data_IF_593081234657
#
_entry.id   IF_593081234657
#
_cell.length_a   1.000
_cell.length_b   1.000
_cell.length_c   1.000
_cell.angle_alpha   90.00
_cell.angle_beta   90.00
_cell.angle_gamma   90.00
#
_symmetry.space_group_name_H-M   'P 1'
#
loop_
_entity.id
_entity.type
_entity.pdbx_description
1 polymer ?
#
# COMPACT_ATOMS: atom_id res chain seq x y z
N UNK A 1 -13.33 6.78 -2.05
CA UNK A 1 -12.12 6.68 -2.13
C UNK A 1 -11.96 6.29 -3.62
N UNK A 2 -11.02 6.53 -3.94
CA UNK A 2 -9.73 5.76 -5.13
C UNK A 2 -8.74 6.85 -5.51
N UNK A 3 -8.16 6.04 -5.89
CA UNK A 3 -6.25 6.92 -6.46
C UNK A 3 -6.73 6.39 -8.16
N UNK A 4 -6.04 7.49 -8.92
CA UNK A 4 -5.80 7.52 -10.45
C UNK A 4 -4.49 7.62 -10.20
N UNK A 5 -3.57 6.95 -10.93
CA UNK A 5 -2.37 7.25 -11.99
C UNK A 5 -2.58 7.56 -13.55
N UNK A 6 -2.07 8.71 -13.92
CA UNK A 6 -2.66 8.47 -15.29
C UNK A 6 -0.69 7.93 -16.14
N UNK A 7 -1.56 7.92 -17.47
CA UNK A 7 -0.33 7.25 -18.15
C UNK A 7 0.83 7.35 -18.21
N UNK A 8 2.36 7.28 -17.92
CA UNK A 8 3.42 7.92 -17.59
C UNK A 8 4.53 6.86 -18.55
N UNK A 9 5.52 7.31 -19.23
CA UNK A 9 6.25 6.59 -20.06
C UNK A 9 6.12 5.48 -20.93
N UNK A 10 4.73 5.36 -21.15
CA UNK A 10 4.08 4.27 -21.77
C UNK A 10 3.65 2.85 -21.22
N UNK A 11 3.51 3.37 -19.91
CA UNK A 11 2.20 2.86 -19.00
C UNK A 11 1.08 3.04 -19.35
N UNK A 12 -0.28 1.89 -18.74
CA UNK A 12 -1.49 2.21 -18.97
C UNK A 12 -2.35 3.29 -17.83
N UNK A 13 -3.48 3.81 -17.89
CA UNK A 13 -4.53 4.37 -16.77
C UNK A 13 -3.96 2.95 -15.75
N UNK A 14 -4.05 3.87 -14.28
CA UNK A 14 -3.86 2.87 -13.44
C UNK A 14 -5.36 3.53 -12.41
N UNK A 15 -6.36 2.35 -12.00
CA UNK A 15 -7.34 2.97 -11.13
C UNK A 15 -7.09 2.25 -10.04
N UNK A 16 -7.30 2.69 -8.60
CA UNK A 16 -7.08 2.21 -7.32
C UNK A 16 -8.51 2.17 -6.35
N UNK A 17 -9.39 1.39 -5.95
CA UNK A 17 -9.81 1.48 -5.05
C UNK A 17 -10.46 0.53 -3.96
N UNK A 18 -10.45 0.73 -2.34
CA UNK A 18 -10.76 -0.12 -1.59
C UNK A 18 -12.19 -0.99 -1.41
N UNK A 19 -12.85 -1.18 -2.65
CA UNK A 19 -14.08 -1.29 -2.58
C UNK A 19 -14.50 -2.96 -3.36
N UNK A 20 -13.18 -3.65 -3.19
CA UNK A 20 -13.00 -5.14 -3.21
C UNK A 20 -11.85 -5.56 -1.80
N UNK A 21 -11.92 -4.40 -0.54
CA UNK A 21 -10.77 -5.10 0.46
C UNK A 21 -11.42 -5.67 1.27
N UNK A 22 -10.92 -6.51 1.70
CA UNK A 22 -11.37 -7.51 2.81
C UNK A 22 -10.40 -8.11 3.84
N UNK A 23 -10.52 -8.40 4.83
CA UNK A 23 -9.31 -9.37 5.30
C UNK A 23 -9.08 -10.63 5.09
N UNK A 24 -7.72 -10.67 4.78
CA UNK A 24 -7.76 -12.50 4.12
C UNK A 24 -6.01 -12.92 4.99
N UNK A 25 -6.09 -14.32 4.73
CA UNK A 25 -4.34 -14.47 5.17
C UNK A 25 -3.74 -14.32 4.00
N UNK A 26 -2.60 -14.06 4.36
CA UNK A 26 -1.08 -13.96 3.38
C UNK A 26 -1.35 -14.41 2.15
N UNK A 27 -1.73 -15.92 1.97
CA UNK A 27 -1.35 -16.45 0.76
C UNK A 27 -2.85 -16.32 0.18
N UNK A 28 -3.72 -16.12 0.59
CA UNK A 28 -5.27 -16.39 0.00
C UNK A 28 -5.53 -15.03 -0.76
N UNK A 29 -6.40 -15.57 -1.77
CA UNK A 29 -7.01 -14.83 -3.17
C UNK A 29 -6.34 -13.49 -3.43
N UNK A 30 -4.82 -13.52 -4.24
CA UNK A 30 -3.85 -13.38 -4.68
C UNK A 30 -3.86 -13.09 -5.92
N UNK A 31 -5.06 -13.66 -6.51
CA UNK A 31 -5.47 -13.63 -8.30
C UNK A 31 -6.81 -12.64 -8.30
N UNK A 32 -7.19 -11.94 -9.23
CA UNK A 32 -8.17 -11.29 -9.20
C UNK A 32 -9.41 -12.05 -9.70
N UNK A 33 -10.66 -12.00 -9.24
CA UNK A 33 -12.18 -12.71 -9.52
C UNK A 33 -12.41 -11.78 -11.18
N UNK A 34 -13.23 -13.02 -11.68
CA UNK A 34 -13.65 -12.60 -12.88
C UNK A 34 -14.76 -10.85 -12.59
N UNK A 35 -14.89 -10.17 -12.95
CA UNK A 35 -14.96 -9.03 -13.28
C UNK A 35 -14.67 -7.49 -12.18
N UNK A 36 -13.83 -7.98 -11.32
CA UNK A 36 -13.37 -7.03 -10.08
C UNK A 36 -12.96 -5.92 -10.84
N UNK A 37 -12.19 -6.10 -12.60
CA UNK A 37 -11.20 -5.24 -13.14
C UNK A 37 -12.85 -3.81 -13.42
N UNK A 38 -13.56 -4.40 -14.35
CA UNK A 38 -14.70 -3.68 -14.65
C UNK A 38 -15.21 -3.20 -13.65
N UNK A 39 -16.03 -3.64 -12.44
CA UNK A 39 -16.56 -2.64 -11.52
C UNK A 39 -15.58 -1.84 -10.51
N UNK A 40 -14.06 -1.93 -10.37
CA UNK A 40 -13.46 -1.09 -10.36
C UNK A 40 -13.32 -0.02 -11.49
N UNK A 41 -13.61 0.33 -12.68
CA UNK A 41 -13.41 1.12 -13.58
C UNK A 41 -14.38 1.65 -13.47
N UNK A 42 -15.78 0.82 -13.57
CA UNK A 42 -17.00 1.61 -13.28
C UNK A 42 -17.01 2.31 -11.68
N UNK A 43 -16.76 2.36 -11.22
CA UNK A 43 -16.37 3.55 -9.60
C UNK A 43 -16.03 4.14 -9.82
N UNK A 44 -15.38 4.72 -11.15
CA UNK A 44 -14.63 6.28 -11.30
C UNK A 44 -15.76 6.81 -11.91
N UNK A 45 -16.95 6.66 -12.71
CA UNK A 45 -17.98 7.11 -12.76
C UNK A 45 -18.83 8.18 -11.93
N UNK A 46 -19.08 9.71 -12.09
CA UNK A 46 -18.94 10.28 -12.85
C UNK A 46 -17.68 11.04 -13.65
N UNK A 47 -17.07 11.38 -12.95
CA UNK A 47 -15.50 12.07 -13.08
C UNK A 47 -15.19 11.79 -14.21
N UNK A 48 -15.04 10.76 -15.01
CA UNK A 48 -14.73 9.96 -15.94
C UNK A 48 -15.88 9.75 -17.04
N UNK A 49 -16.14 10.87 -17.67
CA UNK A 49 -17.13 10.90 -18.73
C UNK A 49 -17.74 9.79 -20.18
N UNK A 50 -16.15 9.08 -19.94
CA UNK A 50 -16.74 7.94 -21.45
C UNK A 50 -15.73 6.78 -20.46
N UNK A 51 -16.11 6.65 -19.03
CA UNK A 51 -15.44 5.46 -18.33
C UNK A 51 -15.71 3.89 -19.14
N UNK A 52 -17.20 3.78 -20.10
CA UNK A 52 -17.01 2.31 -20.70
C UNK A 52 -16.44 2.60 -22.14
N UNK A 53 -15.59 3.59 -22.62
CA UNK A 53 -14.58 3.25 -23.63
C UNK A 53 -13.63 2.87 -23.23
N UNK A 54 -12.80 2.71 -21.82
CA UNK A 54 -11.78 2.38 -21.50
C UNK A 54 -12.13 0.67 -21.46
N UNK A 55 -11.14 0.01 -21.68
CA UNK A 55 -10.90 -1.08 -21.67
C UNK A 55 -9.98 -1.81 -20.75
N UNK A 56 -10.10 -2.63 -19.75
CA UNK A 56 -9.67 -3.47 -18.71
C UNK A 56 -8.48 -4.00 -19.51
N UNK A 57 -7.12 -3.91 -19.41
CA UNK A 57 -5.73 -4.79 -19.47
C UNK A 57 -5.50 -5.67 -18.44
N UNK A 58 -5.31 -5.23 -17.46
CA UNK A 58 -4.95 -6.47 -16.44
C UNK A 58 -5.61 -5.74 -15.00
N UNK A 59 -5.25 -6.23 -14.20
CA UNK A 59 -5.86 -6.85 -13.13
C UNK A 59 -5.09 -7.21 -11.76
N UNK A 60 -4.71 -6.11 -10.82
CA UNK A 60 -3.81 -6.70 -10.02
C UNK A 60 -4.57 -6.95 -8.29
N UNK A 61 -4.07 -8.00 -7.84
CA UNK A 61 -4.73 -7.67 -5.95
C UNK A 61 -3.37 -7.39 -5.61
N UNK A 62 -4.02 -6.33 -4.57
CA UNK A 62 -3.22 -5.74 -3.51
C UNK A 62 -3.30 -6.76 -2.28
N UNK A 63 -2.08 -6.73 -1.33
CA UNK A 63 -2.25 -6.99 0.12
C UNK A 63 -1.61 -5.30 0.77
N UNK A 64 -2.45 -5.32 2.27
CA UNK A 64 -2.10 -3.84 2.80
C UNK A 64 -1.88 -5.00 4.28
N UNK A 65 -1.23 -4.73 5.41
CA UNK A 65 -0.73 -4.96 6.56
C UNK A 65 -1.13 -3.65 7.23
N UNK A 66 -2.42 -3.97 8.33
CA UNK A 66 -2.95 -2.36 9.19
C UNK A 66 -2.33 -2.85 10.48
N UNK A 67 -2.20 -1.67 11.35
CA UNK A 67 -2.06 -1.47 12.97
C UNK A 67 -3.30 -1.17 13.50
N UNK A 68 -4.14 -1.59 14.35
CA UNK A 68 -5.20 -0.87 14.63
C UNK A 68 -5.09 0.72 14.97
N UNK A 69 -4.26 1.29 14.71
CA UNK A 69 -4.04 2.85 14.78
C UNK A 69 -3.43 3.29 13.22
N UNK A 70 -3.48 2.92 12.63
CA UNK A 70 -2.89 2.41 11.26
C UNK A 70 -1.44 3.38 10.75
N UNK A 71 -0.54 3.51 11.93
CA UNK A 71 0.28 3.74 12.28
C UNK A 71 1.35 2.92 11.34
N UNK A 72 2.93 3.39 11.25
CA UNK A 72 3.72 2.10 10.87
C UNK A 72 4.13 1.44 12.57
N UNK A 73 4.54 0.21 12.47
CA UNK A 73 5.24 -0.69 13.48
C UNK A 73 6.42 -0.85 12.81
N UNK A 74 7.43 -1.00 13.88
CA UNK A 74 8.55 -1.15 14.14
C UNK A 74 9.08 -2.20 15.72
N UNK A 75 9.57 -3.12 15.06
CA UNK A 75 10.12 -4.24 16.51
C UNK A 75 11.05 -5.03 16.68
N UNK A 76 12.32 -4.34 17.73
CA UNK A 76 13.33 -5.24 17.71
C UNK A 76 13.52 -6.48 18.57
N UNK A 77 13.89 -7.61 17.65
CA UNK A 77 14.65 -9.00 18.68
C UNK A 77 16.02 -9.09 18.48
N UNK A 78 16.52 -9.01 19.70
CA UNK A 78 18.16 -9.44 19.11
C UNK A 78 19.06 -8.74 18.32
N UNK A 79 19.02 -9.39 16.88
CA UNK A 79 20.12 -8.67 16.13
C UNK A 79 19.12 -8.37 14.90
N UNK A 80 17.86 -8.62 14.65
CA UNK A 80 16.45 -8.87 13.52
C UNK A 80 15.71 -7.50 14.25
N UNK A 81 15.53 -6.23 13.13
CA UNK A 81 14.53 -5.44 13.24
C UNK A 81 13.15 -5.59 12.68
N UNK A 82 12.07 -5.78 12.79
CA UNK A 82 11.08 -5.66 11.77
C UNK A 82 10.08 -4.73 11.87
N UNK A 83 10.00 -4.18 10.41
CA UNK A 83 8.99 -3.32 10.15
C UNK A 83 7.98 -3.27 9.14
N UNK A 84 6.59 -3.38 9.76
CA UNK A 84 5.56 -3.48 9.33
C UNK A 84 4.47 -3.19 10.51
N UNK A 85 2.97 -2.88 10.40
CA UNK A 85 2.34 -2.96 9.22
C UNK A 85 2.57 -1.39 8.35
N UNK A 86 2.33 -0.91 7.33
CA UNK A 86 2.75 0.19 6.90
C UNK A 86 1.51 0.64 6.82
N UNK A 87 0.01 0.62 7.22
CA UNK A 87 -1.44 0.49 6.87
C UNK A 87 -1.74 1.23 5.61
N UNK A 88 -1.24 0.96 4.54
CA UNK A 88 -1.57 1.00 2.70
C UNK A 88 -0.90 2.69 3.00
N UNK A 89 -0.16 3.03 3.00
CA UNK A 89 0.64 4.36 2.62
C UNK A 89 1.76 4.48 3.01
N UNK A 90 2.96 3.52 3.31
CA UNK A 90 4.20 3.33 3.15
C UNK A 90 4.78 3.50 2.23
N UNK A 91 4.65 3.11 0.81
CA UNK A 91 5.36 3.41 -0.39
C UNK A 91 5.61 4.32 -0.23
N UNK A 92 5.14 5.96 -0.20
CA UNK A 92 5.89 6.71 -0.41
C UNK A 92 6.86 6.88 0.61
N UNK A 93 6.98 6.30 1.75
CA UNK A 93 7.87 6.38 2.79
C UNK A 93 9.20 5.36 2.50
N UNK A 94 9.04 4.64 2.07
CA UNK A 94 10.18 3.66 1.71
C UNK A 94 11.59 4.16 1.86
N UNK A 95 11.50 4.90 1.18
CA UNK A 95 13.16 5.66 1.00
C UNK A 95 13.64 6.41 2.58
N UNK A 96 12.89 7.16 3.09
CA UNK A 96 12.69 7.86 4.43
C UNK A 96 13.12 6.39 5.56
N UNK A 97 12.25 6.04 5.47
CA UNK A 97 12.08 4.39 6.14
C UNK A 97 13.24 3.80 6.56
N UNK A 98 13.94 3.30 5.02
CA UNK A 98 14.88 2.59 5.09
C UNK A 98 15.91 3.52 5.55
N UNK A 99 16.50 4.51 5.45
CA UNK A 99 17.09 5.59 6.05
C UNK A 99 17.55 5.82 7.37
N UNK A 100 16.42 5.94 7.92
CA UNK A 100 16.19 5.78 9.25
C UNK A 100 16.15 4.88 10.17
N UNK A 101 16.18 3.67 9.51
CA UNK A 101 16.11 2.09 10.25
C UNK A 101 17.67 1.78 10.14
N UNK A 102 18.53 2.36 8.57
CA UNK A 102 20.14 1.88 8.64
C UNK A 102 20.80 2.99 9.91
N UNK A 103 20.40 4.37 9.57
CA UNK A 103 20.77 5.33 10.84
C UNK A 103 20.84 4.35 12.24
N UNK A 104 19.42 4.17 12.74
CA UNK A 104 19.27 3.45 13.94
C UNK A 104 20.78 2.35 14.00
N UNK A 105 20.48 1.49 13.18
CA UNK A 105 21.76 0.22 13.19
C UNK A 105 23.16 0.89 13.33
N UNK A 106 22.97 1.59 12.48
CA UNK A 106 24.66 2.39 12.63
C UNK A 106 24.95 2.67 14.10
N UNK A 107 23.82 3.86 14.42
CA UNK A 107 24.31 4.21 15.86
C UNK A 107 23.78 3.64 17.17
N UNK A 108 23.27 2.09 16.82
CA UNK A 108 23.11 1.53 17.73
C UNK A 108 21.52 2.30 18.81
N UNK A 109 20.75 2.97 18.01
CA UNK A 109 19.83 3.76 18.54
C UNK A 109 18.40 3.36 17.82
N UNK A 110 18.02 2.38 17.59
CA UNK A 110 16.89 1.47 17.11
C UNK A 110 15.34 2.22 17.68
N UNK A 111 15.38 2.54 19.30
CA UNK A 111 14.40 2.82 19.81
C UNK A 111 13.89 4.04 19.52
N UNK A 112 15.10 5.41 19.25
CA UNK A 112 14.56 6.61 18.69
C UNK A 112 13.98 6.83 16.85
N UNK A 113 14.57 5.19 16.38
CA UNK A 113 14.24 5.28 15.27
C UNK A 113 12.93 4.35 15.02
N UNK A 114 12.32 3.84 16.09
CA UNK A 114 10.91 3.33 16.35
C UNK A 114 10.22 4.21 16.87
N UNK A 115 10.26 5.13 17.82
CA UNK A 115 9.18 6.54 18.37
C UNK A 115 8.89 7.22 17.13
N UNK A 116 10.42 7.76 16.28
CA UNK A 116 10.12 8.23 14.82
C UNK A 116 8.98 7.65 14.34
N UNK A 117 9.05 6.37 13.80
CA UNK A 117 8.49 5.46 12.67
C UNK A 117 7.17 5.05 13.27
N UNK A 118 6.79 4.94 14.43
CA UNK A 118 5.41 4.78 14.77
C UNK A 118 4.92 6.16 15.13
N UNK A 119 5.39 7.16 15.52
CA UNK A 119 4.79 8.77 15.48
C UNK A 119 3.51 8.68 16.37
N UNK A 120 3.85 8.06 17.95
CA UNK A 120 2.93 8.04 19.00
C UNK A 120 2.87 8.91 19.76
N UNK A 121 2.43 9.41 20.08
CA UNK A 121 1.93 10.63 21.50
C UNK A 121 2.74 9.65 22.74
#
# INVERSE_FOLDING_TARGET
DGYVLPPVAGTGLKFGAGTHRYKAAPNQDRAAKPGEGEQLRDYFSPPFGRIEEYRVDDVVTCAYTFTSDEHFFARTEGKATIVSACSGHGYKFGAVVGQKLAEGVVTGDLENTRVWLEARD
#
